data_IF_068191402656
#
_entry.id   IF_068191402656
#
_cell.length_a   1.000
_cell.length_b   1.000
_cell.length_c   1.000
_cell.angle_alpha   90.00
_cell.angle_beta   90.00
_cell.angle_gamma   90.00
#
_symmetry.space_group_name_H-M   'P 1'
#
loop_
_entity.id
_entity.type
_entity.pdbx_description
1 polymer ?
#
# COMPACT_ATOMS: atom_id res chain seq x y z
N UNK A 1 -12.84 -5.54 -6.25
CA UNK A 1 -13.76 -4.01 -6.28
C UNK A 1 -15.10 -4.70 -7.26
N UNK A 2 -15.98 -4.78 -7.32
CA UNK A 2 -16.70 -4.91 -8.26
C UNK A 2 -17.55 -3.09 -8.62
N UNK A 3 -16.72 -2.57 -9.36
CA UNK A 3 -16.48 -1.22 -9.62
C UNK A 3 -16.45 -1.24 -11.46
N UNK A 4 -17.26 -0.26 -12.14
CA UNK A 4 -16.78 -0.38 -13.67
C UNK A 4 -15.61 0.54 -13.59
N UNK A 5 -14.77 0.51 -14.49
CA UNK A 5 -13.54 1.66 -14.86
C UNK A 5 -13.80 2.26 -14.91
N UNK A 6 -14.81 3.19 -15.24
CA UNK A 6 -15.47 4.81 -15.52
C UNK A 6 -15.45 5.03 -14.16
N UNK A 7 -16.48 4.52 -12.66
CA UNK A 7 -16.14 4.81 -11.88
C UNK A 7 -15.10 4.80 -10.66
N UNK A 8 -14.08 3.72 -11.41
CA UNK A 8 -13.02 3.67 -10.21
C UNK A 8 -11.84 5.06 -10.84
N UNK A 9 -12.44 5.41 -12.37
CA UNK A 9 -11.53 6.78 -12.71
C UNK A 9 -12.01 8.14 -12.37
N UNK A 10 -13.24 7.92 -12.09
CA UNK A 10 -13.81 9.45 -11.71
C UNK A 10 -13.67 9.71 -10.03
N UNK A 11 -13.65 8.30 -9.55
CA UNK A 11 -13.37 8.14 -7.64
C UNK A 11 -11.66 8.82 -7.58
N UNK A 12 -10.58 8.10 -8.59
CA UNK A 12 -9.29 8.73 -8.74
C UNK A 12 -9.58 10.46 -9.04
N UNK A 13 -10.01 10.30 -9.76
CA UNK A 13 -9.63 11.92 -10.47
C UNK A 13 -9.92 13.29 -9.28
N UNK A 14 -11.32 13.19 -8.55
CA UNK A 14 -11.71 13.47 -7.75
C UNK A 14 -10.79 13.71 -6.53
N UNK A 15 -10.39 12.89 -5.99
CA UNK A 15 -9.47 12.19 -4.70
C UNK A 15 -7.95 12.95 -5.40
N UNK A 16 -7.64 12.70 -6.49
CA UNK A 16 -6.25 13.90 -6.86
C UNK A 16 -6.55 15.43 -6.84
N UNK A 17 -7.83 15.61 -6.75
CA UNK A 17 -8.16 17.42 -7.13
C UNK A 17 -8.22 17.88 -5.73
N UNK A 18 -9.18 16.95 -5.09
CA UNK A 18 -8.94 17.04 -3.63
C UNK A 18 -7.67 17.51 -2.69
N UNK A 19 -6.82 16.42 -3.34
CA UNK A 19 -5.49 16.59 -2.50
C UNK A 19 -4.78 17.61 -3.11
N UNK A 20 -4.55 18.57 -4.01
CA UNK A 20 -4.08 19.16 -4.81
C UNK A 20 -5.04 20.83 -4.20
N UNK A 21 -6.10 20.97 -4.15
CA UNK A 21 -6.94 21.73 -3.65
C UNK A 21 -5.78 21.92 -2.09
N UNK A 22 -5.83 21.11 -1.38
CA UNK A 22 -5.24 20.86 -0.51
C UNK A 22 -4.19 21.17 -0.05
N UNK A 23 -3.01 20.96 -0.64
CA UNK A 23 -1.86 21.34 -0.85
C UNK A 23 -1.59 23.04 -0.95
N UNK A 24 -2.60 22.96 -1.96
CA UNK A 24 -2.66 24.93 -2.58
C UNK A 24 -2.69 25.55 -1.24
N UNK A 25 -4.29 25.15 -0.55
CA UNK A 25 -5.04 26.08 0.63
C UNK A 25 -4.04 25.82 1.86
N UNK A 26 -2.99 25.09 2.32
CA UNK A 26 -2.21 24.50 3.19
C UNK A 26 -3.19 23.90 4.04
N UNK A 27 -4.42 23.45 3.93
CA UNK A 27 -5.59 22.30 4.71
C UNK A 27 -4.79 21.23 5.05
N UNK A 28 -5.11 20.38 5.83
CA UNK A 28 -4.90 19.61 6.89
C UNK A 28 -5.80 18.30 6.40
N UNK A 29 -4.59 16.90 5.72
CA UNK A 29 -5.45 16.02 5.09
C UNK A 29 -5.38 15.01 6.36
N UNK A 30 -6.52 14.39 6.16
CA UNK A 30 -6.73 13.20 7.74
C UNK A 30 -7.47 12.12 7.00
N UNK A 31 -5.88 10.86 7.07
CA UNK A 31 -6.70 9.83 6.40
C UNK A 31 -6.86 9.17 7.77
N UNK A 32 -8.51 9.08 8.25
CA UNK A 32 -8.86 8.15 8.92
C UNK A 32 -8.79 6.54 8.69
N UNK A 33 -7.89 6.38 7.60
CA UNK A 33 -8.41 4.77 7.74
C UNK A 33 -9.60 4.23 7.34
N UNK A 34 -9.95 3.05 7.82
CA UNK A 34 -11.30 2.40 7.53
C UNK A 34 -11.26 0.51 7.45
N UNK A 35 -12.17 -0.15 7.40
CA UNK A 35 -12.36 -1.25 7.52
C UNK A 35 -11.95 -2.07 5.90
N UNK A 36 -10.76 -2.25 6.15
CA UNK A 36 -9.66 -2.87 5.05
C UNK A 36 -9.82 -4.65 5.46
N UNK A 37 -9.49 -5.48 4.48
CA UNK A 37 -9.83 -6.73 4.57
C UNK A 37 -8.65 -6.88 3.29
N UNK A 38 -7.67 -7.35 3.81
CA UNK A 38 -6.57 -8.04 2.90
C UNK A 38 -6.95 -9.76 2.62
N UNK A 39 -7.16 -9.83 1.46
CA UNK A 39 -7.61 -11.38 1.06
C UNK A 39 -6.46 -12.33 1.86
N UNK A 40 -4.78 -12.45 1.55
CA UNK A 40 -4.09 -12.69 1.78
C UNK A 40 -2.90 -11.87 2.73
N UNK A 41 -2.15 -12.77 3.52
CA UNK A 41 -1.01 -12.19 4.06
C UNK A 41 0.43 -10.93 2.79
N UNK A 42 0.36 -10.22 3.88
CA UNK A 42 1.52 -8.91 3.01
C UNK A 42 2.72 -9.23 3.95
N UNK A 43 3.72 -8.71 3.10
CA UNK A 43 4.91 -8.55 4.22
C UNK A 43 5.66 -7.19 3.52
N UNK A 44 6.50 -6.89 3.75
CA UNK A 44 7.43 -5.69 3.29
C UNK A 44 8.68 -5.84 4.11
N UNK A 45 9.73 -6.13 3.03
CA UNK A 45 10.81 -6.21 3.63
C UNK A 45 11.25 -5.37 4.12
N UNK A 46 12.31 -4.82 5.12
CA UNK A 46 12.35 -3.77 5.90
C UNK A 46 13.73 -3.05 5.34
N UNK A 47 14.30 -3.58 4.06
CA UNK A 47 15.69 -3.07 3.37
C UNK A 47 15.43 -2.49 2.30
N UNK A 48 14.14 -3.33 1.42
CA UNK A 48 14.21 -2.80 0.18
C UNK A 48 13.13 -2.04 -0.14
N UNK A 49 11.98 -2.30 0.81
CA UNK A 49 10.21 -1.87 0.97
C UNK A 49 9.85 -2.74 0.43
N UNK A 50 9.93 -3.68 -0.15
CA UNK A 50 9.24 -4.61 -1.39
C UNK A 50 8.14 -4.88 -0.61
N UNK A 51 6.74 -4.97 -1.19
CA UNK A 51 5.62 -5.82 -0.90
C UNK A 51 5.54 -7.02 -1.67
N UNK A 52 5.38 -8.07 -0.56
CA UNK A 52 5.16 -9.92 -1.09
C UNK A 52 4.10 -10.31 -0.54
N UNK A 53 3.42 -10.91 -1.39
CA UNK A 53 2.17 -11.71 -1.01
C UNK A 53 2.68 -12.97 -0.37
N UNK A 54 2.12 -13.51 0.59
CA UNK A 54 2.65 -14.60 1.51
C UNK A 54 4.22 -14.62 1.63
N UNK A 55 4.96 -15.72 1.87
CA UNK A 55 5.74 -15.78 2.42
C UNK A 55 6.64 -16.43 1.50
N UNK A 56 5.49 -17.34 0.77
CA UNK A 56 6.61 -18.44 -0.31
C UNK A 56 6.63 -17.37 -1.79
N UNK A 57 6.46 -16.10 -2.11
CA UNK A 57 6.91 -15.64 -3.01
C UNK A 57 8.40 -14.70 -2.63
N UNK A 58 8.44 -14.87 -1.34
CA UNK A 58 9.68 -14.16 -1.18
C UNK A 58 11.10 -14.35 -1.65
N UNK A 59 11.50 -13.66 -2.38
CA UNK A 59 12.72 -13.60 -3.19
C UNK A 59 13.45 -13.05 -3.09
N UNK A 60 15.07 -13.11 -3.20
CA UNK A 60 16.20 -12.34 -2.94
C UNK A 60 16.46 -11.46 -3.59
N UNK A 61 15.94 -9.81 -2.66
CA UNK A 61 16.15 -8.27 -3.45
C UNK A 61 17.41 -8.27 -3.81
N UNK A 62 17.62 -7.58 -5.21
CA UNK A 62 18.74 -7.20 -5.72
C UNK A 62 19.80 -6.43 -5.14
N UNK A 63 18.82 -5.47 -3.90
CA UNK A 63 19.47 -4.61 -3.02
C UNK A 63 20.09 -5.26 -1.58
N UNK A 64 19.66 -6.47 -1.53
CA UNK A 64 19.55 -6.97 0.07
C UNK A 64 20.63 -7.95 0.09
N UNK A 65 21.49 -7.35 1.86
CA UNK A 65 23.01 -8.05 1.33
C UNK A 65 22.41 -9.80 2.15
N UNK A 66 21.51 -9.57 3.20
CA UNK A 66 20.64 -10.88 3.45
C UNK A 66 18.95 -11.40 2.68
N UNK A 67 18.90 -12.70 2.65
CA UNK A 67 17.87 -13.25 2.36
C UNK A 67 17.29 -14.12 3.86
N UNK A 68 16.04 -13.87 4.37
CA UNK A 68 15.71 -14.66 5.24
C UNK A 68 14.41 -13.98 5.74
N UNK A 69 13.75 -14.99 6.46
CA UNK A 69 11.95 -14.58 6.96
C UNK A 69 12.26 -13.09 8.09
N UNK A 70 13.33 -12.96 8.87
CA UNK A 70 14.08 -12.00 9.96
C UNK A 70 13.95 -10.69 9.59
N UNK A 71 13.66 -10.23 7.93
CA UNK A 71 13.76 -8.75 7.70
C UNK A 71 12.12 -8.75 7.02
N UNK A 72 11.54 -9.09 7.04
CA UNK A 72 9.92 -9.51 6.52
C UNK A 72 9.39 -8.66 7.52
N UNK A 73 8.61 -7.93 7.38
CA UNK A 73 7.48 -7.55 8.54
C UNK A 73 5.86 -7.77 7.88
N UNK A 74 4.83 -8.52 8.66
CA UNK A 74 4.01 -8.51 7.86
C UNK A 74 3.15 -6.80 8.17
N UNK A 75 2.20 -6.55 7.16
CA UNK A 75 1.53 -5.51 7.12
C UNK A 75 0.25 -5.35 7.71
N UNK A 76 -0.04 -6.18 7.33
CA UNK A 76 -1.94 -6.70 7.81
C UNK A 76 -1.63 -7.61 9.16
N UNK A 77 -0.93 -7.70 10.09
CA UNK A 77 -1.58 -8.13 11.48
C UNK A 77 -2.44 -6.89 11.65
N UNK A 78 -3.70 -8.08 11.69
CA UNK A 78 -4.38 -7.21 12.54
C UNK A 78 -4.40 -7.13 14.26
#
# INVERSE_FOLDING_TARGET
MNISRPTLTRIYENARKTIAKAFVEGETIIIEGGNVHFGTIWYRCRKCNKLIEGIENHTPCKNCTSYGNDELFQINKD
#
